data_IF_839070757850
#
_entry.id   IF_839070757850
#
_cell.length_a   1.000
_cell.length_b   1.000
_cell.length_c   1.000
_cell.angle_alpha   90.00
_cell.angle_beta   90.00
_cell.angle_gamma   90.00
#
_symmetry.space_group_name_H-M   'P 1'
#
loop_
_entity.id
_entity.type
_entity.pdbx_description
1 polymer ?
#
# COMPACT_ATOMS: atom_id res chain seq x y z
N UNK A 1 -8.81 -44.49 1.37
CA UNK A 1 -9.56 -43.34 1.96
C UNK A 1 -8.83 -42.71 2.23
N UNK A 2 -8.15 -41.32 2.07
CA UNK A 2 -7.14 -40.68 2.90
C UNK A 2 -7.97 -39.72 3.17
N UNK A 3 -7.87 -39.06 4.81
CA UNK A 3 -8.16 -38.07 5.31
C UNK A 3 -7.45 -36.65 5.24
N UNK A 4 -7.90 -35.53 4.93
CA UNK A 4 -7.27 -34.13 4.39
C UNK A 4 -6.12 -33.51 5.89
N UNK A 5 -5.40 -32.99 5.44
CA UNK A 5 -4.01 -32.51 6.06
C UNK A 5 -4.82 -31.09 6.16
N UNK A 6 -4.98 -30.46 7.65
CA UNK A 6 -5.59 -29.82 8.14
C UNK A 6 -3.99 -28.71 8.42
N UNK A 7 -3.82 -28.10 7.91
CA UNK A 7 -2.61 -26.99 7.59
C UNK A 7 -3.22 -25.87 8.71
N UNK A 8 -2.53 -26.31 10.08
CA UNK A 8 -2.11 -25.55 11.76
C UNK A 8 -1.70 -24.16 11.32
N UNK A 9 -2.81 -23.41 11.43
CA UNK A 9 -2.45 -21.90 11.31
C UNK A 9 -1.68 -21.31 12.68
N UNK A 10 -0.48 -21.15 12.48
CA UNK A 10 0.05 -20.15 13.71
C UNK A 10 -0.79 -18.98 14.55
N UNK A 11 -1.05 -18.77 15.36
CA UNK A 11 -1.65 -17.72 15.93
C UNK A 11 -1.01 -16.11 15.46
N UNK A 12 -1.28 -15.06 14.82
CA UNK A 12 -0.70 -13.78 14.87
C UNK A 12 -1.11 -13.30 15.67
N UNK A 13 0.15 -12.48 16.34
CA UNK A 13 0.02 -11.29 17.78
C UNK A 13 -1.28 -10.32 17.65
N UNK A 14 -2.15 -10.49 16.75
CA UNK A 14 -3.43 -9.25 16.60
C UNK A 14 -4.34 -9.75 17.47
N UNK A 15 -3.96 -9.40 18.90
CA UNK A 15 -5.21 -9.83 19.64
C UNK A 15 -6.21 -8.49 20.17
N UNK A 16 -6.20 -7.16 19.17
CA UNK A 16 -6.42 -6.04 19.34
C UNK A 16 -7.52 -5.44 18.45
N UNK A 17 -8.12 -6.40 17.40
CA UNK A 17 -9.28 -6.07 16.46
C UNK A 17 -10.30 -7.31 16.79
N UNK A 18 -10.31 -8.06 17.36
CA UNK A 18 -10.55 -9.30 16.89
C UNK A 18 -12.30 -9.17 16.84
N UNK A 19 -12.91 -8.08 16.71
CA UNK A 19 -14.58 -8.13 16.48
C UNK A 19 -14.84 -6.98 15.12
N UNK A 20 -14.08 -6.66 14.41
CA UNK A 20 -14.50 -6.06 13.12
C UNK A 20 -13.38 -7.23 11.79
N UNK A 21 -14.37 -7.48 10.59
CA UNK A 21 -14.00 -7.94 9.91
C UNK A 21 -13.16 -7.06 9.24
N UNK A 22 -11.56 -7.76 8.57
CA UNK A 22 -10.83 -6.77 7.81
C UNK A 22 -11.11 -7.40 6.54
N UNK A 23 -10.98 -6.40 5.52
CA UNK A 23 -11.16 -6.31 4.72
C UNK A 23 -8.98 -6.87 3.56
N UNK A 24 -9.18 -7.52 2.69
CA UNK A 24 -8.26 -7.74 1.97
C UNK A 24 -7.79 -7.57 0.96
N UNK A 25 -6.09 -7.10 0.65
CA UNK A 25 -5.62 -6.50 -0.63
C UNK A 25 -4.45 -7.03 -1.08
N UNK A 26 -4.06 -7.60 -1.96
CA UNK A 26 -2.82 -8.53 -1.96
C UNK A 26 -1.89 -7.64 -3.56
N UNK A 27 -0.89 -7.19 -3.27
CA UNK A 27 0.11 -7.06 -4.54
C UNK A 27 0.52 -8.68 -5.19
N UNK A 28 0.72 -8.13 -6.84
CA UNK A 28 0.85 -9.30 -7.70
C UNK A 28 2.24 -9.17 -8.21
N UNK A 29 3.08 -8.61 -7.55
CA UNK A 29 4.49 -7.95 -7.48
C UNK A 29 5.27 -7.95 -6.30
N UNK A 30 6.53 -7.84 -6.22
CA UNK A 30 7.36 -7.58 -5.63
C UNK A 30 7.76 -6.40 -5.60
N UNK A 31 8.02 -5.62 -6.92
CA UNK A 31 8.50 -4.40 -7.30
C UNK A 31 7.16 -3.50 -6.71
N UNK A 32 7.66 -2.44 -6.04
CA UNK A 32 6.60 -1.14 -5.14
C UNK A 32 6.45 -0.70 -6.08
N UNK A 33 6.85 -0.45 -7.56
CA UNK A 33 6.47 0.81 -8.52
C UNK A 33 6.08 0.19 -9.19
N UNK A 34 5.44 -1.14 -9.37
CA UNK A 34 5.21 -2.04 -10.58
C UNK A 34 4.53 -2.87 -10.04
N UNK A 35 3.37 -3.05 -9.80
CA UNK A 35 2.21 -4.31 -9.22
C UNK A 35 0.87 -4.03 -9.43
N UNK A 36 -0.06 -5.34 -9.36
CA UNK A 36 -1.42 -5.20 -9.36
C UNK A 36 -2.00 -5.40 -8.06
N UNK A 37 -2.96 -4.26 -7.54
CA UNK A 37 -3.20 -4.41 -6.32
C UNK A 37 -4.83 -5.13 -5.99
N UNK A 38 -4.91 -6.44 -5.66
CA UNK A 38 -6.41 -6.94 -6.13
C UNK A 38 -6.99 -7.26 -4.78
N UNK A 39 -8.84 -7.28 -4.28
CA UNK A 39 -9.15 -7.71 -3.08
C UNK A 39 -10.62 -7.46 -3.48
N UNK A 40 -11.35 -7.72 -2.31
CA UNK A 40 -12.40 -7.24 -2.00
C UNK A 40 -12.84 -6.04 -0.68
N UNK A 41 -13.98 -5.41 -1.01
CA UNK A 41 -13.87 -4.53 0.30
C UNK A 41 -15.92 -5.47 0.48
N UNK A 42 -16.08 -6.31 1.18
CA UNK A 42 -17.18 -7.49 0.98
C UNK A 42 -17.61 -7.65 -0.09
N UNK A 43 -18.58 -7.61 -1.22
CA UNK A 43 -18.60 -7.77 -2.09
C UNK A 43 -18.28 -6.77 -3.26
N UNK A 44 -17.42 -5.88 -3.01
CA UNK A 44 -17.20 -4.88 -3.97
C UNK A 44 -15.44 -5.04 -4.00
N UNK A 45 -15.44 -5.52 -5.70
CA UNK A 45 -14.17 -5.83 -5.93
C UNK A 45 -13.22 -4.08 -6.16
N UNK A 46 -12.15 -4.54 -5.05
CA UNK A 46 -11.01 -3.36 -5.26
C UNK A 46 -9.79 -3.98 -6.34
N UNK A 47 -9.42 -2.63 -6.81
CA UNK A 47 -8.14 -3.03 -8.26
C UNK A 47 -7.59 -1.62 -7.92
N UNK A 48 -6.62 -1.58 -7.97
CA UNK A 48 -5.59 -0.50 -8.18
C UNK A 48 -4.34 -1.12 -8.66
N UNK A 49 -3.64 -0.14 -9.64
CA UNK A 49 -2.57 -0.29 -10.48
C UNK A 49 -1.25 0.45 -10.05
N UNK A 50 -0.21 -0.07 -10.42
CA UNK A 50 1.15 0.92 -10.30
C UNK A 50 2.13 0.58 -11.80
N UNK A 51 2.50 1.14 -12.31
CA UNK A 51 3.13 1.00 -13.55
C UNK A 51 4.21 2.07 -14.03
N UNK A 52 5.16 1.58 -13.62
CA UNK A 52 5.98 2.32 -14.15
C UNK A 52 6.90 2.69 -15.29
N UNK A 53 7.00 3.63 -16.21
CA UNK A 53 7.63 3.77 -17.54
C UNK A 53 8.62 5.03 -17.25
N UNK A 54 9.69 4.72 -18.51
CA UNK A 54 10.61 5.60 -19.19
C UNK A 54 9.71 7.02 -19.21
N UNK A 55 10.54 8.10 -18.47
CA UNK A 55 9.91 9.26 -18.85
C UNK A 55 11.52 10.08 -20.04
N UNK A 56 11.62 11.43 -19.30
CA UNK A 56 12.13 12.16 -20.33
C UNK A 56 13.60 11.84 -19.26
N UNK A 57 14.53 12.26 -19.85
CA UNK A 57 16.19 12.12 -19.50
C UNK A 57 16.56 11.41 -18.67
N UNK A 58 15.95 9.64 -18.64
CA UNK A 58 16.70 8.98 -17.65
C UNK A 58 15.36 9.31 -16.27
N UNK A 59 14.85 10.26 -15.98
CA UNK A 59 13.42 9.81 -15.07
C UNK A 59 12.60 8.77 -15.45
N UNK A 60 12.11 8.01 -14.03
CA UNK A 60 10.51 7.15 -14.90
C UNK A 60 9.57 8.09 -13.86
N UNK A 61 8.68 7.44 -14.57
CA UNK A 61 6.97 7.93 -13.47
C UNK A 61 6.05 6.78 -13.27
N UNK A 62 5.47 6.73 -12.23
CA UNK A 62 5.16 5.66 -12.14
C UNK A 62 3.30 5.81 -11.99
N UNK A 63 2.62 5.28 -12.89
CA UNK A 63 1.59 5.79 -12.52
C UNK A 63 0.70 4.65 -12.10
N UNK A 64 -0.43 5.69 -10.82
CA UNK A 64 -1.40 5.14 -10.26
C UNK A 64 -3.19 4.72 -10.82
N UNK A 65 -3.28 3.37 -11.00
CA UNK A 65 -4.58 3.70 -11.68
C UNK A 65 -5.53 2.92 -11.28
N UNK A 66 -6.74 3.16 -10.77
CA UNK A 66 -7.92 2.76 -10.21
C UNK A 66 -8.79 1.92 -10.90
N UNK A 67 -9.52 0.80 -11.01
CA UNK A 67 -9.93 0.22 -11.66
C UNK A 67 -11.96 0.94 -11.31
N UNK A 68 -12.38 0.87 -11.78
CA UNK A 68 -13.95 1.44 -12.11
C UNK A 68 -14.87 0.20 -12.21
N UNK A 69 -15.23 0.12 -10.85
CA UNK A 69 -16.71 -1.19 -10.42
C UNK A 69 -16.05 -2.40 -11.48
N UNK A 70 -17.38 -2.96 -11.83
CA UNK A 70 -17.82 -4.15 -12.56
C UNK A 70 -16.91 -3.72 -14.05
N UNK A 71 -16.63 -2.74 -14.76
CA UNK A 71 -15.74 -2.49 -16.01
C UNK A 71 -14.77 -2.69 -15.94
N UNK A 72 -14.01 -3.35 -17.24
CA UNK A 72 -12.65 -3.55 -17.50
C UNK A 72 -11.66 -1.74 -17.61
N UNK A 73 -12.52 -1.23 -16.99
CA UNK A 73 -11.55 0.59 -17.12
C UNK A 73 -11.30 1.01 -15.64
N UNK A 74 -9.72 1.60 -16.32
CA UNK A 74 -9.22 1.57 -14.95
C UNK A 74 -9.00 3.07 -15.42
N UNK A 75 -8.80 4.04 -14.71
CA UNK A 75 -8.86 5.87 -14.23
C UNK A 75 -7.64 5.82 -13.73
N UNK A 76 -6.42 6.58 -14.39
CA UNK A 76 -5.57 7.52 -13.80
C UNK A 76 -5.71 8.57 -12.59
N UNK A 77 -4.93 8.14 -11.07
CA UNK A 77 -5.54 8.47 -9.84
C UNK A 77 -4.37 9.62 -9.63
N UNK A 78 -3.06 8.54 -9.79
CA UNK A 78 -2.00 9.68 -9.45
C UNK A 78 -0.77 9.42 -10.21
N UNK A 79 0.38 10.04 -10.07
CA UNK A 79 1.44 10.13 -11.10
C UNK A 79 2.59 10.45 -9.62
N UNK A 80 3.56 9.34 -10.10
CA UNK A 80 4.76 9.42 -8.82
C UNK A 80 6.68 9.89 -10.02
N UNK A 81 6.00 10.68 -10.26
CA UNK A 81 7.52 11.60 -10.69
C UNK A 81 8.66 11.34 -9.94
N UNK A 82 9.51 10.37 -10.44
CA UNK A 82 11.06 10.40 -10.13
C UNK A 82 12.15 10.76 -10.53
N UNK A 83 13.13 11.47 -9.82
CA UNK A 83 13.96 12.07 -10.46
C UNK A 83 15.15 11.63 -11.04
N UNK A 84 16.40 12.09 -11.69
CA UNK A 84 16.45 11.19 -12.43
C UNK A 84 17.60 10.67 -11.32
N UNK A 85 18.09 9.18 -11.68
CA UNK A 85 18.90 8.24 -10.66
C UNK A 85 18.05 8.00 -10.10
N UNK A 86 17.04 7.79 -10.22
CA UNK A 86 15.17 7.17 -8.75
C UNK A 86 15.69 7.70 -7.68
N UNK A 87 15.76 9.23 -7.93
CA UNK A 87 15.24 9.61 -5.91
C UNK A 87 13.92 10.25 -6.38
N UNK A 88 13.85 10.42 -4.71
CA UNK A 88 12.06 11.01 -4.57
C UNK A 88 11.99 12.33 -4.96
N UNK A 89 10.96 12.65 -6.03
CA UNK A 89 10.80 13.82 -6.89
C UNK A 89 9.47 14.45 -6.24
N UNK A 90 8.22 14.21 -7.30
CA UNK A 90 7.03 15.25 -6.83
C UNK A 90 5.95 13.52 -7.02
N UNK A 91 4.81 13.83 -6.53
CA UNK A 91 3.57 13.24 -6.71
C UNK A 91 2.78 13.98 -7.18
N UNK A 92 2.05 13.89 -8.10
CA UNK A 92 0.73 14.15 -8.88
C UNK A 92 -0.41 13.71 -7.98
N UNK A 93 -1.41 13.95 -7.02
CA UNK A 93 -2.47 13.64 -6.62
C UNK A 93 -4.16 14.28 -7.18
N UNK A 94 -4.88 13.60 -7.96
CA UNK A 94 -5.78 14.60 -8.38
C UNK A 94 -5.19 16.17 -9.00
N UNK A 95 -5.74 16.77 -8.83
CA UNK A 95 -5.24 18.23 -9.43
C UNK A 95 -4.16 18.84 -8.11
N UNK A 96 -3.67 18.00 -7.21
CA UNK A 96 -2.64 18.41 -6.61
C UNK A 96 -1.43 17.66 -6.47
N UNK A 97 -0.12 18.80 -6.33
CA UNK A 97 1.45 18.85 -6.83
C UNK A 97 2.11 18.46 -5.31
N UNK A 98 2.07 17.20 -4.41
CA UNK A 98 3.40 17.62 -3.76
C UNK A 98 4.55 17.21 -3.65
N UNK A 99 5.26 17.18 -2.91
CA UNK A 99 6.80 16.67 -3.34
C UNK A 99 6.45 15.31 -2.35
N UNK A 100 6.95 13.91 -2.78
CA UNK A 100 6.72 12.69 -2.54
C UNK A 100 7.61 12.55 -0.76
N UNK A 101 8.21 13.68 -0.34
CA UNK A 101 8.79 13.45 0.78
C UNK A 101 8.14 13.63 1.91
N UNK A 102 6.60 14.36 1.77
CA UNK A 102 5.26 14.85 2.50
C UNK A 102 4.82 13.37 2.19
N UNK A 103 4.52 12.50 1.70
CA UNK A 103 4.04 11.19 1.72
C UNK A 103 4.70 10.04 2.87
N UNK A 104 5.94 10.31 3.56
CA UNK A 104 7.20 9.34 3.65
C UNK A 104 7.78 10.62 5.00
N UNK A 105 7.19 11.53 5.55
CA UNK A 105 7.34 12.38 6.26
C UNK A 105 8.24 11.45 7.78
N UNK A 106 9.46 12.07 8.72
CA UNK A 106 9.16 11.25 9.61
C UNK A 106 8.52 10.95 10.77
N UNK A 107 8.09 9.81 11.06
CA UNK A 107 7.17 9.15 12.18
C UNK A 107 7.37 9.73 13.62
N UNK A 108 6.78 9.25 14.45
CA UNK A 108 6.97 9.22 16.16
C UNK A 108 8.35 8.20 16.48
N UNK A 109 8.59 7.26 15.87
CA UNK A 109 10.05 6.74 15.96
C UNK A 109 10.89 6.49 14.72
N UNK A 110 12.21 6.62 14.48
CA UNK A 110 12.94 6.22 13.28
C UNK A 110 12.53 5.39 12.79
N UNK A 111 11.87 4.24 12.89
CA UNK A 111 11.03 3.19 12.35
C UNK A 111 9.61 3.30 11.62
N UNK A 112 9.15 4.84 11.94
CA UNK A 112 8.00 4.85 11.78
C UNK A 112 8.07 6.25 10.32
N UNK A 113 7.01 6.14 9.61
CA UNK A 113 6.84 6.99 8.63
C UNK A 113 5.54 7.48 8.05
N UNK A 114 5.09 8.68 7.82
CA UNK A 114 3.91 9.86 8.40
C UNK A 114 3.75 10.48 6.70
N UNK A 115 2.28 10.53 6.76
CA UNK A 115 1.70 11.45 5.87
C UNK A 115 0.29 11.79 6.38
N UNK A 116 0.19 13.29 5.45
CA UNK A 116 -1.10 13.71 5.87
C UNK A 116 -1.93 13.48 4.33
N UNK A 117 -3.29 13.17 4.30
CA UNK A 117 -3.68 13.14 3.20
C UNK A 117 -3.48 14.15 2.31
N UNK A 118 -3.56 14.11 0.99
CA UNK A 118 -3.14 15.16 0.06
C UNK A 118 -4.36 16.11 -0.43
N UNK A 119 -4.90 16.12 0.11
CA UNK A 119 -6.40 17.39 -0.68
C UNK A 119 -6.70 18.56 1.01
N UNK A 120 -7.04 19.41 0.43
CA UNK A 120 -7.07 20.41 1.21
C UNK A 120 -8.31 20.61 2.46
N UNK A 121 -9.30 19.60 1.70
CA UNK A 121 -10.53 19.47 2.79
C UNK A 121 -10.02 18.12 4.07
N UNK A 122 -9.27 17.48 3.93
CA UNK A 122 -9.03 16.43 4.56
C UNK A 122 -7.68 16.67 4.96
N UNK A 123 -7.45 17.08 6.50
CA UNK A 123 -6.48 16.80 7.19
C UNK A 123 -5.65 15.77 8.15
N UNK A 124 -6.30 14.62 7.86
CA UNK A 124 -6.01 13.37 8.78
C UNK A 124 -4.51 13.62 8.62
N UNK A 125 -4.19 13.14 9.41
CA UNK A 125 -2.75 12.23 9.47
C UNK A 125 -2.54 10.36 9.96
N UNK A 126 -1.63 10.15 9.55
CA UNK A 126 -1.48 8.71 9.67
C UNK A 126 -0.31 8.64 9.47
N UNK A 127 0.07 7.06 10.12
CA UNK A 127 2.13 6.74 10.25
C UNK A 127 1.56 5.05 10.02
N UNK A 128 3.03 4.54 9.42
CA UNK A 128 3.18 3.52 8.82
C UNK A 128 4.36 3.57 10.04
N UNK A 129 3.67 2.12 11.00
CA UNK A 129 5.29 1.79 12.05
C UNK A 129 5.40 0.82 11.47
N UNK A 130 6.84 0.42 11.17
CA UNK A 130 7.43 -0.49 11.14
C UNK A 130 7.39 -2.03 12.11
N UNK A 131 7.45 -2.75 12.08
CA UNK A 131 7.05 -3.86 13.10
C UNK A 131 8.26 -4.18 13.75
N UNK A 132 8.44 -4.05 15.17
CA UNK A 132 10.38 -4.59 15.65
C UNK A 132 10.75 -5.03 15.28
N UNK A 133 10.17 -6.56 15.18
CA UNK A 133 10.72 -8.13 14.81
C UNK A 133 10.80 -8.25 13.07
N UNK A 134 10.50 -8.01 12.57
CA UNK A 134 9.62 -8.49 11.38
C UNK A 134 9.91 -7.01 10.27
N UNK A 135 10.71 -6.88 9.42
CA UNK A 135 11.12 -5.32 8.52
C UNK A 135 10.04 -5.76 7.24
N UNK A 136 9.57 -7.20 7.16
CA UNK A 136 8.27 -7.24 6.05
C UNK A 136 7.30 -6.21 6.49
N UNK A 137 6.82 -6.05 7.65
CA UNK A 137 5.76 -5.71 8.39
C UNK A 137 5.66 -4.23 8.99
N UNK A 138 4.26 -4.29 8.49
CA UNK A 138 3.65 -2.76 8.97
C UNK A 138 2.63 -2.53 9.30
N UNK A 139 2.43 -1.22 10.18
CA UNK A 139 1.19 -1.65 10.49
C UNK A 139 0.89 0.41 10.39
N UNK A 140 -0.49 0.77 9.87
CA UNK A 140 -0.83 2.36 9.61
C UNK A 140 -1.69 2.15 10.77
N UNK A 141 -1.30 3.27 11.37
CA UNK A 141 -2.53 3.84 12.37
C UNK A 141 -2.59 5.31 12.50
N UNK A 142 -3.56 5.70 12.56
CA UNK A 142 -4.08 7.09 12.76
C UNK A 142 -3.77 8.06 13.95
N UNK A 143 -3.52 9.25 13.59
CA UNK A 143 -3.34 10.23 14.52
C UNK A 143 -3.85 9.96 15.94
N UNK A 144 -4.97 9.35 16.50
CA UNK A 144 -5.52 8.95 17.62
C UNK A 144 -5.13 7.75 17.99
N UNK A 145 -3.92 7.07 17.16
CA UNK A 145 -3.51 5.69 17.86
C UNK A 145 -4.32 4.53 17.17
N UNK A 146 -5.67 4.76 16.57
CA UNK A 146 -6.34 3.40 16.04
C UNK A 146 -5.79 3.09 15.07
N UNK A 147 -5.97 1.59 15.04
CA UNK A 147 -5.14 0.74 13.83
C UNK A 147 -5.98 0.43 12.83
N UNK A 148 -5.45 1.53 11.57
CA UNK A 148 -6.05 1.17 10.45
C UNK A 148 -5.94 0.43 9.16
N UNK A 149 -4.75 -0.21 9.33
CA UNK A 149 -4.39 -1.39 8.37
C UNK A 149 -3.18 -1.81 9.19
N UNK A 150 -2.92 -3.27 8.31
CA UNK A 150 -1.78 -3.86 8.57
C UNK A 150 -1.29 -4.62 7.18
N UNK A 151 0.18 -4.26 7.17
CA UNK A 151 1.02 -4.87 5.93
C UNK A 151 1.92 -5.95 5.69
N UNK A 152 1.99 -7.16 5.30
CA UNK A 152 3.21 -7.88 5.31
C UNK A 152 3.32 -8.79 3.64
N UNK A 153 4.78 -8.03 3.77
CA UNK A 153 5.12 -8.46 2.47
C UNK A 153 5.80 -10.36 2.50
N UNK A 154 5.13 -11.08 1.27
CA UNK A 154 5.29 -12.65 2.04
C UNK A 154 7.02 -12.87 1.63
N UNK A 155 7.85 -13.88 2.27
CA UNK A 155 8.99 -14.19 2.04
C UNK A 155 9.16 -15.06 0.72
N UNK A 156 7.74 -15.53 0.45
CA UNK A 156 7.95 -16.40 -0.68
C UNK A 156 6.99 -16.17 -1.29
N UNK A 157 6.20 -15.95 -2.46
CA UNK A 157 4.84 -15.96 -3.26
C UNK A 157 4.20 -17.00 -3.10
N UNK A 158 2.85 -16.61 -2.92
CA UNK A 158 1.22 -17.18 -2.53
C UNK A 158 0.90 -17.53 -3.26
N UNK A 159 0.77 -19.01 -4.21
CA UNK A 159 0.10 -19.13 -5.36
C UNK A 159 -1.59 -19.05 -5.18
N UNK A 160 -2.16 -18.10 -6.10
CA UNK A 160 -3.46 -18.33 -6.00
C UNK A 160 -4.32 -18.43 -7.47
N UNK A 161 -5.22 -18.28 -7.62
CA UNK A 161 -6.23 -18.83 -8.69
C UNK A 161 -5.57 -17.66 -10.36
N UNK A 162 -5.07 -16.40 -9.98
CA UNK A 162 -4.98 -15.17 -10.85
C UNK A 162 -2.94 -15.08 -11.07
N UNK A 163 -2.37 -15.78 -10.47
CA UNK A 163 -0.91 -16.22 -10.42
C UNK A 163 -0.85 -15.76 -8.82
N UNK A 164 0.85 -15.74 -8.67
CA UNK A 164 1.30 -15.39 -7.45
C UNK A 164 1.09 -14.30 -7.04
N UNK A 165 1.11 -13.80 -5.76
CA UNK A 165 1.16 -12.95 -4.69
C UNK A 165 2.19 -13.06 -4.17
N UNK A 166 2.25 -11.43 -3.47
CA UNK A 166 3.55 -11.01 -2.91
C UNK A 166 3.64 -10.28 -1.79
N UNK A 167 2.56 -10.06 -1.66
CA UNK A 167 2.11 -9.17 -0.48
C UNK A 167 0.41 -9.02 0.41
N UNK A 168 -0.14 -8.97 1.41
CA UNK A 168 -1.20 -8.49 1.94
C UNK A 168 -1.46 -7.40 2.56
N UNK A 169 -1.90 -6.63 2.16
CA UNK A 169 -2.48 -5.92 3.04
C UNK A 169 -4.37 -5.86 3.58
N UNK A 170 -4.00 -5.97 5.22
CA UNK A 170 -5.30 -5.83 5.94
C UNK A 170 -5.85 -4.91 6.33
N UNK A 171 -6.99 -3.97 6.18
CA UNK A 171 -7.33 -2.89 6.79
C UNK A 171 -8.82 -2.90 7.05
N UNK A 172 -8.98 -1.96 8.07
CA UNK A 172 -10.51 -1.65 8.73
C UNK A 172 -11.36 -0.74 8.75
N UNK A 173 -10.87 0.26 7.67
CA UNK A 173 -11.90 1.48 6.98
C UNK A 173 -12.81 0.87 5.92
N UNK A 174 -13.81 1.54 6.10
CA UNK A 174 -14.11 1.23 4.76
C UNK A 174 -14.75 2.52 3.89
N UNK A 175 -14.86 2.28 2.93
CA UNK A 175 -15.13 3.13 1.46
C UNK A 175 -14.07 4.46 1.75
N UNK A 176 -13.20 4.82 1.96
CA UNK A 176 -12.39 5.42 2.14
C UNK A 176 -10.58 5.48 1.11
N UNK A 177 -11.33 6.41 -0.45
CA UNK A 177 -10.18 5.98 -1.25
C UNK A 177 -8.93 6.82 -1.45
N UNK A 178 -9.12 8.38 -0.79
CA UNK A 178 -8.54 8.91 -0.06
C UNK A 178 -7.37 8.44 0.33
N UNK A 179 -7.61 7.98 1.32
CA UNK A 179 -6.53 6.77 2.76
C UNK A 179 -6.25 5.93 1.91
N UNK A 180 -7.19 5.02 1.18
CA UNK A 180 -6.64 3.65 0.22
C UNK A 180 -5.33 4.33 -0.63
N UNK A 181 -5.83 5.28 -1.65
CA UNK A 181 -4.43 5.59 -2.44
C UNK A 181 -3.58 6.28 -1.84
N UNK A 182 -4.14 7.29 -0.76
CA UNK A 182 -2.50 7.55 0.06
C UNK A 182 -1.60 6.79 0.70
N UNK A 183 -2.19 5.70 1.54
CA UNK A 183 -1.63 4.46 1.69
C UNK A 183 -0.80 3.29 0.56
N UNK A 184 -1.40 3.32 -0.43
CA UNK A 184 -0.78 2.45 -1.04
C UNK A 184 0.03 3.87 -1.65
N UNK A 185 0.22 4.72 -1.71
CA UNK A 185 1.35 5.52 -2.40
C UNK A 185 2.52 5.80 -1.69
N UNK A 186 1.85 5.76 -0.08
CA UNK A 186 2.91 6.00 0.77
C UNK A 186 4.16 4.54 1.59
N UNK A 187 2.95 3.37 0.92
CA UNK A 187 3.79 2.40 1.40
C UNK A 187 4.89 1.75 0.13
N UNK A 188 4.20 2.01 -1.20
CA UNK A 188 5.13 1.93 -1.92
C UNK A 188 6.45 2.79 -1.93
N UNK A 189 6.67 4.35 -1.38
CA UNK A 189 7.48 4.92 -0.88
C UNK A 189 8.46 4.06 -0.04
N UNK A 190 7.88 4.14 0.95
CA UNK A 190 8.51 3.24 2.23
C UNK A 190 9.46 1.92 1.82
N UNK A 191 8.84 1.35 0.47
CA UNK A 191 9.38 -0.13 0.20
C UNK A 191 10.08 0.21 -0.80
N UNK A 192 10.37 0.73 -1.10
CA UNK A 192 11.16 1.88 -2.57
C UNK A 192 12.10 2.07 -2.02
N UNK A 193 12.15 3.06 -0.40
CA UNK A 193 13.61 3.98 -0.01
C UNK A 193 14.19 2.53 0.71
N UNK A 194 13.75 1.28 1.33
CA UNK A 194 14.01 0.20 2.21
C UNK A 194 15.04 -0.54 1.03
N UNK A 195 14.64 -0.29 -0.25
CA UNK A 195 15.64 -1.14 -1.43
C UNK A 195 16.54 -0.25 -1.69
N UNK A 196 16.34 0.86 -1.52
CA UNK A 196 17.06 2.06 -2.76
C UNK A 196 18.02 3.19 -1.37
N UNK A 197 18.19 2.94 -0.45
CA UNK A 197 18.36 3.50 0.78
C UNK A 197 17.22 5.13 0.75
N UNK A 198 17.85 6.07 1.43
CA UNK A 198 16.80 7.03 1.39
C UNK A 198 17.57 8.71 0.81
#
# INVERSE_FOLDING_TARGET
MSAPSTIGSSPSPIAVVANQESNDVYWTSHDPRDSGIIGYEGARPVFWRLATTMAYHNATRTIVFKGAGESSREEEVAWLDWTSVNHLGLATIGDMEVPMSQLVQRGSTFRSRRFVIPDPQDQRVFEWRRDSMFDSMYQLFSADGTLMASFELYDAPQPSSIGPLYAVMRYWYEKDDNLMLTSILSLSLIRWIVLHGP
#
